data_IF_050322639830
#
_entry.id   IF_050322639830
#
_cell.length_a   1.000
_cell.length_b   1.000
_cell.length_c   1.000
_cell.angle_alpha   90.00
_cell.angle_beta   90.00
_cell.angle_gamma   90.00
#
_symmetry.space_group_name_H-M   'P 1'
#
loop_
_entity.id
_entity.type
_entity.pdbx_description
1 polymer ?
#
# COMPACT_ATOMS: atom_id res chain seq x y z
N UNK A 1 5.03 -9.39 -0.81
CA UNK A 1 5.97 -8.00 -0.43
C UNK A 1 5.52 -6.94 -1.24
N UNK A 2 4.81 -5.81 -0.77
CA UNK A 2 4.35 -4.74 -1.54
C UNK A 2 5.26 -3.47 -1.25
N UNK A 3 6.06 -2.91 -2.43
CA UNK A 3 6.54 -1.56 -2.52
C UNK A 3 5.62 -0.89 -3.03
N UNK A 4 5.93 0.71 -2.34
CA UNK A 4 5.26 1.50 -2.44
C UNK A 4 6.26 2.85 -3.21
N UNK A 5 6.32 3.49 -3.95
CA UNK A 5 7.11 4.48 -4.32
C UNK A 5 6.02 6.02 -4.42
N UNK A 6 6.29 6.87 -3.78
CA UNK A 6 5.98 8.49 -3.91
C UNK A 6 6.80 9.08 -3.79
N UNK A 7 5.84 10.59 -3.46
CA UNK A 7 7.22 11.76 -2.80
C UNK A 7 5.99 12.12 -1.47
N UNK A 8 6.85 12.93 -0.77
CA UNK A 8 6.40 13.21 0.22
C UNK A 8 6.18 12.34 1.11
N UNK A 9 6.21 10.89 1.02
CA UNK A 9 5.56 9.67 1.64
C UNK A 9 6.16 9.69 3.12
N UNK A 10 4.92 10.14 4.01
CA UNK A 10 5.61 10.03 5.76
C UNK A 10 4.62 8.91 6.09
N UNK A 11 5.28 8.29 7.31
CA UNK A 11 4.31 7.61 8.30
C UNK A 11 3.99 8.44 9.20
N UNK A 12 2.03 8.04 8.88
CA UNK A 12 1.47 8.81 9.86
C UNK A 12 1.71 8.06 10.97
N UNK A 13 1.15 7.00 11.34
CA UNK A 13 0.82 5.71 12.22
C UNK A 13 0.78 4.13 11.98
N UNK A 14 1.58 3.46 12.54
CA UNK A 14 1.86 2.11 12.91
C UNK A 14 0.62 1.84 14.15
N UNK A 15 -0.38 0.88 13.58
CA UNK A 15 -1.31 -0.28 14.38
C UNK A 15 -0.44 -1.35 14.20
N UNK A 16 0.32 -2.06 15.70
CA UNK A 16 0.60 -3.37 15.78
C UNK A 16 -0.58 -4.50 16.27
N UNK A 17 -1.75 -3.90 16.67
CA UNK A 17 -2.72 -4.69 16.95
C UNK A 17 -3.55 -5.12 15.54
N UNK A 18 -3.66 -4.21 14.55
CA UNK A 18 -4.57 -4.47 13.64
C UNK A 18 -3.49 -5.00 12.45
N UNK A 19 -2.58 -4.81 12.58
CA UNK A 19 -1.45 -4.99 11.13
C UNK A 19 -1.36 -4.07 10.56
N UNK A 20 -1.77 -2.76 10.72
CA UNK A 20 -1.73 -1.51 9.92
C UNK A 20 -0.67 -0.53 9.80
N UNK A 21 -0.29 -0.13 8.66
CA UNK A 21 0.28 1.46 8.76
C UNK A 21 -0.20 2.39 7.44
N UNK A 22 -0.43 3.38 8.29
CA UNK A 22 -0.90 4.73 7.82
C UNK A 22 -0.03 5.83 7.23
N UNK A 23 0.02 5.79 5.89
CA UNK A 23 0.76 6.54 5.22
C UNK A 23 0.50 7.89 3.92
N UNK A 24 0.58 8.85 4.04
CA UNK A 24 0.44 10.27 3.58
C UNK A 24 1.59 10.82 2.87
N UNK A 25 1.23 11.11 1.86
CA UNK A 25 1.85 11.60 -0.01
C UNK A 25 1.16 11.18 -0.80
N UNK A 26 1.99 11.77 -2.14
CA UNK A 26 1.58 11.44 -3.34
C UNK A 26 2.26 10.02 -3.82
N UNK A 27 1.60 9.23 -3.97
CA UNK A 27 1.57 7.82 -4.77
C UNK A 27 1.42 7.72 -5.71
N UNK A 28 2.59 7.50 -6.25
CA UNK A 28 2.48 7.35 -8.22
C UNK A 28 2.73 5.94 -8.59
N UNK A 29 3.32 4.87 -7.83
CA UNK A 29 3.34 3.60 -8.32
C UNK A 29 3.27 2.50 -7.02
N UNK A 30 2.68 1.51 -7.19
CA UNK A 30 2.54 0.06 -5.77
C UNK A 30 3.25 -1.10 -6.93
N UNK A 31 4.21 -1.72 -6.54
CA UNK A 31 4.70 -2.35 -6.97
C UNK A 31 4.27 -4.07 -6.00
N UNK A 32 4.09 -5.01 -6.68
CA UNK A 32 3.71 -6.34 -5.94
C UNK A 32 4.24 -7.29 -6.68
N UNK A 33 5.03 -8.01 -5.98
CA UNK A 33 5.90 -8.85 -5.90
C UNK A 33 5.36 -10.76 -6.73
N UNK A 34 4.25 -10.71 -6.24
CA UNK A 34 2.56 -11.93 -6.90
C UNK A 34 2.28 -11.31 -7.36
N UNK A 35 1.92 -11.85 -8.49
CA UNK A 35 0.79 -11.36 -9.55
C UNK A 35 -0.86 -11.77 -8.91
N UNK A 36 -0.92 -12.53 -8.30
CA UNK A 36 -2.33 -13.06 -7.52
C UNK A 36 -2.67 -11.82 -6.13
N UNK A 37 -1.60 -11.36 -5.81
CA UNK A 37 -1.94 -10.41 -4.75
C UNK A 37 -1.58 -8.68 -5.14
N UNK A 38 -1.52 -8.58 -6.84
CA UNK A 38 -1.96 -7.10 -7.36
C UNK A 38 -3.19 -7.30 -8.02
N UNK A 39 -4.05 -8.50 -8.44
CA UNK A 39 -5.34 -8.96 -8.68
C UNK A 39 -6.00 -8.89 -7.53
N UNK A 40 -5.78 -9.05 -6.22
CA UNK A 40 -6.45 -9.51 -5.22
C UNK A 40 -6.60 -7.76 -4.85
N UNK A 41 -5.65 -7.32 -4.39
CA UNK A 41 -5.31 -5.45 -4.60
C UNK A 41 -6.78 -4.20 -4.73
N UNK A 42 -6.16 -5.02 -6.38
CA UNK A 42 -6.88 -4.00 -7.36
C UNK A 42 -8.26 -4.26 -7.39
N UNK A 43 -9.12 -5.10 -7.26
CA UNK A 43 -10.24 -5.82 -7.05
C UNK A 43 -10.98 -5.38 -6.12
N UNK A 44 -10.49 -5.20 -4.64
CA UNK A 44 -11.08 -4.56 -3.74
C UNK A 44 -11.05 -3.46 -3.50
N UNK A 45 -10.05 -2.45 -4.44
CA UNK A 45 -10.08 -0.97 -4.59
C UNK A 45 -11.22 -0.43 -5.12
N UNK A 46 -11.27 -1.18 -6.81
CA UNK A 46 -12.36 -1.39 -7.75
C UNK A 46 -13.73 -1.24 -7.74
N UNK A 47 -14.05 -2.01 -6.62
CA UNK A 47 -15.25 -2.81 -6.34
C UNK A 47 -16.13 -1.87 -5.63
#
# INVERSE_FOLDING_TARGET
PLTIKGNNLTLVKTNNEMNNVELEGEIYSLEFKALKTKESFFKKLFA
#
